data_IF_501682302798
#
_entry.id   IF_501682302798
#
_cell.length_a   1.000
_cell.length_b   1.000
_cell.length_c   1.000
_cell.angle_alpha   90.00
_cell.angle_beta   90.00
_cell.angle_gamma   90.00
#
_symmetry.space_group_name_H-M   'P 1'
#
loop_
_entity.id
_entity.type
_entity.pdbx_description
1 polymer ?
#
# COMPACT_ATOMS: atom_id res chain seq x y z
N UNK A 1 -39.78 76.97 -28.66
CA UNK A 1 -38.20 77.02 -28.50
C UNK A 1 -37.77 77.09 -27.44
N UNK A 2 -36.89 76.11 -26.98
CA UNK A 2 -35.73 75.90 -26.33
C UNK A 2 -35.59 74.81 -26.17
N UNK A 3 -34.97 73.45 -26.13
CA UNK A 3 -34.61 72.12 -25.63
C UNK A 3 -33.55 72.75 -24.36
N UNK A 4 -33.23 71.60 -23.89
CA UNK A 4 -32.16 71.61 -22.77
C UNK A 4 -32.37 70.34 -22.23
N UNK A 5 -31.14 69.43 -22.50
CA UNK A 5 -30.95 68.25 -21.88
C UNK A 5 -30.40 68.40 -20.55
N UNK A 6 -30.44 66.77 -19.51
CA UNK A 6 -29.98 66.79 -18.65
C UNK A 6 -30.54 65.75 -17.59
N UNK A 7 -29.89 64.90 -17.23
CA UNK A 7 -29.38 63.66 -17.17
C UNK A 7 -29.45 62.39 -16.68
N UNK A 8 -29.55 61.44 -17.46
CA UNK A 8 -29.75 59.96 -16.53
C UNK A 8 -28.41 59.48 -15.82
N UNK A 9 -28.79 59.66 -14.03
CA UNK A 9 -27.82 58.77 -13.26
C UNK A 9 -28.47 57.52 -13.11
N UNK A 10 -27.55 56.74 -13.63
CA UNK A 10 -28.15 55.31 -13.87
C UNK A 10 -26.83 54.90 -12.34
N UNK A 11 -27.46 54.54 -11.14
CA UNK A 11 -26.14 54.38 -9.96
C UNK A 11 -26.24 52.66 -10.37
N UNK A 12 -24.53 52.66 -10.55
CA UNK A 12 -24.05 51.44 -10.58
C UNK A 12 -23.64 50.95 -8.83
N UNK A 13 -24.42 50.13 -8.19
CA UNK A 13 -23.60 49.72 -7.37
C UNK A 13 -22.90 48.30 -7.20
N UNK A 14 -21.88 48.43 -7.23
CA UNK A 14 -20.44 47.80 -7.46
C UNK A 14 -20.57 47.08 -5.77
N UNK A 15 -21.43 46.11 -5.97
CA UNK A 15 -20.92 45.08 -5.04
C UNK A 15 -19.66 43.94 -4.92
N UNK A 16 -18.72 44.62 -4.32
CA UNK A 16 -17.62 43.86 -3.90
C UNK A 16 -18.16 42.60 -3.11
N UNK A 17 -17.97 41.71 -3.94
CA UNK A 17 -18.26 40.57 -3.46
C UNK A 17 -16.65 39.83 -2.59
N UNK A 18 -16.83 39.76 -1.10
CA UNK A 18 -15.84 39.45 -0.81
C UNK A 18 -15.69 38.00 -0.76
N UNK A 19 -14.85 37.77 -1.67
CA UNK A 19 -14.24 36.02 -1.90
C UNK A 19 -13.42 35.91 -0.79
N UNK A 20 -14.00 34.98 0.72
CA UNK A 20 -13.15 34.74 1.50
C UNK A 20 -12.32 33.61 0.78
N UNK A 21 -10.83 33.53 1.27
CA UNK A 21 -10.35 32.62 0.33
C UNK A 21 -10.81 31.14 1.14
N UNK A 22 -10.85 30.22 -0.26
CA UNK A 22 -10.95 29.27 0.22
C UNK A 22 -9.96 28.63 1.08
N UNK A 23 -10.01 28.05 2.18
CA UNK A 23 -9.06 27.66 3.27
C UNK A 23 -8.61 26.40 2.10
N UNK A 24 -7.41 26.89 1.68
CA UNK A 24 -6.94 25.25 1.10
C UNK A 24 -6.46 24.66 2.07
N UNK A 25 -7.58 23.30 1.88
CA UNK A 25 -7.40 22.19 2.32
C UNK A 25 -5.92 21.34 2.69
N UNK A 26 -5.50 21.51 4.14
CA UNK A 26 -4.54 20.90 4.20
C UNK A 26 -4.34 19.29 4.03
N UNK A 27 -3.14 19.06 2.39
CA UNK A 27 -3.28 18.05 1.85
C UNK A 27 -1.79 17.21 2.04
N UNK A 28 -1.67 15.79 2.72
CA UNK A 28 -1.13 14.77 2.92
C UNK A 28 -1.06 13.60 1.45
N UNK A 29 0.33 13.43 0.92
CA UNK A 29 0.54 12.86 -0.10
C UNK A 29 1.02 11.52 0.49
N UNK A 30 0.44 10.34 0.47
CA UNK A 30 1.43 9.21 0.87
C UNK A 30 1.19 8.18 -0.03
N UNK A 31 2.77 8.10 -0.19
CA UNK A 31 3.63 6.39 -1.09
C UNK A 31 3.23 5.42 -0.22
N UNK A 32 2.19 4.07 -0.52
CA UNK A 32 2.00 3.06 0.15
C UNK A 32 1.91 1.98 -0.66
N UNK A 33 2.48 1.18 0.05
CA UNK A 33 2.76 -0.64 -0.38
C UNK A 33 1.03 -0.84 -1.07
N UNK A 34 1.30 -1.29 -2.15
CA UNK A 34 -0.23 -1.46 -2.35
C UNK A 34 -1.34 -2.35 -1.78
N UNK A 35 -0.31 -3.14 -0.54
CA UNK A 35 -1.18 -4.22 0.32
C UNK A 35 -2.35 -3.33 1.55
N UNK A 36 -1.75 -2.15 1.64
CA UNK A 36 -2.45 -0.81 2.80
C UNK A 36 -3.69 -0.48 2.08
N UNK A 37 -3.56 -0.57 1.07
CA UNK A 37 -5.14 0.06 0.01
C UNK A 37 -6.04 0.27 0.87
N UNK A 38 -6.82 -0.53 1.27
CA UNK A 38 -8.09 -0.69 2.14
C UNK A 38 -7.68 0.18 3.61
N UNK A 39 -6.71 -0.31 4.39
CA UNK A 39 -6.43 -0.23 5.53
C UNK A 39 -6.47 1.80 5.57
N UNK A 40 -5.36 1.70 4.46
CA UNK A 40 -5.17 3.24 4.80
C UNK A 40 -6.41 4.18 4.26
N UNK A 41 -7.19 3.85 3.27
CA UNK A 41 -8.31 4.02 2.76
C UNK A 41 -9.21 4.81 3.66
N UNK A 42 -9.89 3.30 4.59
CA UNK A 42 -10.52 3.68 5.91
C UNK A 42 -9.97 4.98 7.03
N UNK A 43 -8.48 4.71 7.53
CA UNK A 43 -7.96 5.66 8.04
C UNK A 43 -8.13 6.90 7.46
N UNK A 44 -7.83 6.73 6.19
CA UNK A 44 -7.76 7.89 5.63
C UNK A 44 -9.19 9.67 5.56
N UNK A 45 -10.12 7.97 5.21
CA UNK A 45 -11.65 8.67 5.44
C UNK A 45 -11.88 9.25 7.26
N UNK A 46 -11.44 8.24 8.44
CA UNK A 46 -11.48 8.84 9.47
C UNK A 46 -10.87 9.99 10.05
N UNK A 47 -9.29 10.10 9.73
CA UNK A 47 -8.71 11.19 9.88
C UNK A 47 -9.31 12.52 9.28
N UNK A 48 -9.80 12.30 8.01
CA UNK A 48 -10.21 13.37 7.10
C UNK A 48 -11.08 14.07 8.31
N UNK A 49 -12.23 13.37 8.70
CA UNK A 49 -13.45 13.85 9.94
C UNK A 49 -13.28 14.30 10.34
N UNK A 50 -12.05 13.85 11.81
CA UNK A 50 -11.29 13.94 12.61
C UNK A 50 -10.77 15.51 12.96
N UNK A 51 -9.92 15.58 11.60
CA UNK A 51 -8.86 16.73 11.66
C UNK A 51 -9.18 17.19 10.20
N UNK A 52 -10.19 17.49 9.43
CA UNK A 52 -10.12 18.32 8.17
C UNK A 52 -8.94 18.06 7.39
N UNK A 53 -7.99 17.12 7.55
CA UNK A 53 -6.95 17.51 6.41
C UNK A 53 -7.46 16.36 5.79
N UNK A 54 -6.68 16.72 4.26
CA UNK A 54 -7.05 15.80 2.86
C UNK A 54 -5.73 14.41 3.23
N UNK A 55 -5.98 13.28 2.94
CA UNK A 55 -5.16 12.07 2.60
C UNK A 55 -5.34 11.51 1.05
N UNK A 56 -4.33 12.22 0.29
CA UNK A 56 -4.16 11.20 -1.34
C UNK A 56 -3.08 10.54 -0.81
N UNK A 57 -3.63 9.01 -1.51
CA UNK A 57 -2.48 8.08 -1.51
C UNK A 57 -2.32 7.55 -2.67
N UNK A 58 -1.04 7.02 -3.08
CA UNK A 58 -1.08 6.47 -3.95
C UNK A 58 -0.39 5.48 -3.85
N UNK A 59 -0.66 3.86 -4.59
CA UNK A 59 -0.19 2.66 -4.24
C UNK A 59 0.53 1.93 -5.52
N UNK A 60 1.08 0.92 -5.16
CA UNK A 60 1.85 0.27 -6.14
C UNK A 60 3.09 -0.82 -5.30
N UNK A 61 3.84 -1.25 -6.10
CA UNK A 61 4.62 -1.88 -5.51
C UNK A 61 5.86 -0.61 -4.81
N UNK A 62 6.09 -1.36 -2.94
CA UNK A 62 7.08 -0.63 -2.22
C UNK A 62 8.66 0.04 -3.09
N UNK A 63 9.13 -0.81 -4.38
CA UNK A 63 10.10 -0.49 -5.59
C UNK A 63 9.99 0.27 -6.37
N UNK A 64 8.41 0.67 -6.79
CA UNK A 64 8.43 1.86 -7.58
C UNK A 64 7.83 3.47 -6.85
N UNK A 65 7.30 3.09 -6.55
CA UNK A 65 6.95 3.75 -5.06
C UNK A 65 8.70 4.75 -4.56
N UNK A 66 9.31 4.12 -4.13
CA UNK A 66 10.57 4.02 -3.77
C UNK A 66 11.93 4.89 -4.94
N UNK A 67 11.52 4.07 -6.16
CA UNK A 67 11.80 4.64 -7.32
C UNK A 67 11.16 5.97 -7.87
N UNK A 68 10.14 6.08 -7.92
CA UNK A 68 9.35 7.45 -8.27
C UNK A 68 9.88 8.66 -6.85
N UNK A 69 9.66 7.68 -6.04
CA UNK A 69 10.04 9.19 -4.74
C UNK A 69 12.08 9.69 -5.33
N UNK A 70 12.93 8.98 -5.56
CA UNK A 70 14.14 9.15 -6.26
C UNK A 70 14.21 9.91 -7.44
N UNK A 71 13.01 9.65 -8.10
CA UNK A 71 12.87 10.18 -9.50
C UNK A 71 12.14 11.89 -9.01
N UNK A 72 11.12 12.21 -8.07
CA UNK A 72 10.57 13.42 -7.52
C UNK A 72 9.71 13.76 -7.84
N UNK A 73 8.67 12.34 -7.29
CA UNK A 73 7.56 12.39 -7.53
C UNK A 73 7.09 12.94 -5.43
N UNK A 74 6.40 14.05 -5.36
CA UNK A 74 5.86 14.60 -4.63
C UNK A 74 5.30 14.05 -2.86
N UNK A 75 5.72 12.75 -2.91
CA UNK A 75 5.10 12.30 -1.57
C UNK A 75 5.66 12.76 -0.21
N UNK A 76 4.56 12.91 0.63
CA UNK A 76 4.85 13.42 1.84
C UNK A 76 5.54 12.11 2.77
N UNK A 77 4.74 11.20 2.77
CA UNK A 77 4.84 9.83 3.33
C UNK A 77 5.55 9.01 2.95
N UNK A 78 6.22 8.14 2.80
CA UNK A 78 6.42 6.70 2.39
C UNK A 78 6.08 5.29 3.47
N UNK A 79 5.99 4.71 2.93
CA UNK A 79 4.92 3.39 3.63
C UNK A 79 5.32 1.99 2.85
N UNK A 80 6.77 1.57 2.75
CA UNK A 80 6.88 0.69 2.29
C UNK A 80 6.45 -1.07 2.83
N UNK A 81 6.31 -1.88 2.11
CA UNK A 81 6.32 -3.53 2.81
C UNK A 81 7.10 -4.41 3.25
N UNK A 82 8.89 -3.59 2.73
CA UNK A 82 9.70 -4.06 3.61
C UNK A 82 10.98 -3.10 3.69
N UNK A 83 12.00 -3.61 4.58
CA UNK A 83 12.76 -2.60 5.18
C UNK A 83 13.92 -2.16 4.24
N UNK A 84 13.68 -3.18 3.14
CA UNK A 84 14.92 -3.07 1.91
C UNK A 84 14.94 -1.63 0.76
N UNK A 85 13.50 -1.54 0.61
CA UNK A 85 12.74 -0.20 0.07
C UNK A 85 12.79 1.17 0.85
N UNK A 86 12.41 0.71 2.07
CA UNK A 86 13.08 2.00 2.83
C UNK A 86 14.54 2.16 3.28
N UNK A 87 15.47 1.33 3.17
CA UNK A 87 16.90 1.30 3.08
C UNK A 87 17.35 2.16 2.30
N UNK A 88 16.65 1.65 0.91
CA UNK A 88 16.74 2.04 -0.38
C UNK A 88 16.83 3.73 -0.31
N UNK A 89 15.57 3.98 -0.24
CA UNK A 89 15.67 5.36 -0.14
C UNK A 89 16.16 6.11 0.56
N UNK A 90 16.37 5.93 2.05
CA UNK A 90 17.34 6.57 2.93
C UNK A 90 18.71 6.35 2.50
N UNK A 91 19.46 5.32 2.09
CA UNK A 91 20.83 5.52 1.09
C UNK A 91 20.54 6.08 0.41
N UNK A 92 19.78 6.69 -0.32
CA UNK A 92 19.46 7.99 -1.52
C UNK A 92 19.42 9.28 -1.03
N UNK A 93 19.01 9.37 0.54
CA UNK A 93 18.99 10.89 1.07
C UNK A 93 18.14 11.42 1.01
N UNK A 94 16.40 9.75 0.60
CA UNK A 94 15.24 10.86 0.35
C UNK A 94 14.23 10.86 1.54
N UNK A 95 14.73 10.64 2.79
CA UNK A 95 13.81 10.06 4.00
C UNK A 95 14.65 10.99 4.93
N UNK A 96 13.51 11.04 5.86
CA UNK A 96 14.23 11.93 7.49
C UNK A 96 14.10 10.85 7.82
N UNK A 97 15.13 10.83 8.18
CA UNK A 97 15.75 9.18 9.01
C UNK A 97 15.07 9.02 11.01
N UNK A 98 14.98 10.60 11.01
CA UNK A 98 14.54 10.63 12.45
C UNK A 98 13.34 9.88 12.72
N UNK A 99 12.59 10.11 11.71
CA UNK A 99 11.25 9.40 11.25
C UNK A 99 10.67 8.26 11.21
N UNK A 100 11.66 7.43 10.68
CA UNK A 100 11.71 6.20 10.62
C UNK A 100 11.15 5.26 11.29
N UNK A 101 10.05 4.27 11.23
CA UNK A 101 9.69 3.19 12.15
C UNK A 101 8.88 2.40 11.81
N UNK A 102 8.85 1.11 12.06
CA UNK A 102 8.53 0.24 11.76
C UNK A 102 6.95 -0.20 12.24
N UNK A 103 5.77 0.24 11.71
CA UNK A 103 4.19 0.65 12.10
C UNK A 103 3.52 -0.42 12.17
N UNK A 104 4.10 -1.36 10.82
CA UNK A 104 3.40 -2.70 10.86
C UNK A 104 3.87 -4.12 11.24
N UNK A 105 3.76 -5.04 11.24
CA UNK A 105 4.04 -6.72 10.87
C UNK A 105 2.76 -7.40 9.80
N UNK A 106 2.81 -8.46 9.23
CA UNK A 106 2.44 -9.47 7.93
C UNK A 106 2.94 -10.82 8.11
N UNK A 107 2.00 -11.40 7.26
CA UNK A 107 2.17 -13.01 7.11
C UNK A 107 2.11 -12.99 5.76
N UNK A 108 2.83 -14.14 5.11
CA UNK A 108 3.36 -14.60 4.13
C UNK A 108 2.28 -15.58 3.69
N UNK A 109 1.50 -15.67 3.02
CA UNK A 109 0.11 -16.83 2.52
C UNK A 109 -0.02 -17.29 1.23
N UNK A 110 -0.16 -18.32 1.29
CA UNK A 110 -0.41 -19.04 0.32
C UNK A 110 -2.58 -18.72 -0.17
N UNK A 111 -2.70 -18.20 -0.99
CA UNK A 111 -4.13 -18.06 -1.03
C UNK A 111 -4.89 -19.14 -2.69
N UNK A 112 -5.44 -19.39 -2.52
CA UNK A 112 -6.33 -20.42 -3.77
C UNK A 112 -7.84 -19.64 -4.22
N UNK A 113 -8.45 -19.16 -5.12
CA UNK A 113 -9.78 -19.03 -5.71
C UNK A 113 -10.87 -19.68 -4.51
N UNK A 114 -11.68 -18.60 -4.27
CA UNK A 114 -13.06 -19.22 -3.38
C UNK A 114 -13.48 -20.20 -3.47
N UNK A 115 -14.00 -20.32 -4.61
CA UNK A 115 -14.82 -21.78 -4.81
C UNK A 115 -13.84 -22.76 -5.24
N UNK A 116 -12.53 -23.06 -5.03
CA UNK A 116 -11.19 -23.82 -5.67
C UNK A 116 -11.57 -24.85 -4.78
N UNK A 117 -11.55 -26.54 -5.05
CA UNK A 117 -11.34 -27.30 -4.28
C UNK A 117 -10.09 -27.71 -3.23
N UNK A 118 -8.77 -26.90 -3.40
CA UNK A 118 -7.56 -26.88 -3.07
C UNK A 118 -8.20 -26.79 -1.24
N UNK A 119 -7.68 -27.27 -0.70
CA UNK A 119 -7.43 -27.74 1.04
C UNK A 119 -5.93 -27.15 1.45
N UNK A 120 -6.37 -27.15 3.19
CA UNK A 120 -4.91 -26.45 3.35
C UNK A 120 -3.86 -27.57 3.77
N UNK A 121 -2.94 -26.60 3.05
CA UNK A 121 -1.67 -27.24 2.83
C UNK A 121 -0.81 -26.75 4.10
N UNK A 122 0.19 -28.27 4.88
CA UNK A 122 1.27 -27.64 5.40
C UNK A 122 2.04 -27.39 4.29
N UNK A 123 2.53 -25.95 4.48
CA UNK A 123 3.87 -25.43 3.52
C UNK A 123 5.29 -26.10 4.90
N UNK A 124 6.01 -26.84 4.01
CA UNK A 124 7.55 -27.42 4.31
C UNK A 124 8.41 -27.50 2.94
N UNK A 125 9.58 -28.32 3.23
CA UNK A 125 10.22 -28.12 2.40
C UNK A 125 10.20 -30.05 1.13
N UNK A 126 8.68 -30.50 1.82
CA UNK A 126 8.48 -31.58 1.08
C UNK A 126 7.29 -31.58 0.39
N UNK A 127 6.55 -30.04 0.41
CA UNK A 127 5.29 -29.55 -0.14
C UNK A 127 5.67 -29.67 -1.63
N UNK A 128 4.77 -30.75 -2.34
CA UNK A 128 4.29 -31.03 -3.80
C UNK A 128 4.00 -29.82 -4.50
N UNK A 129 4.69 -28.39 -5.04
CA UNK A 129 4.49 -27.59 -5.26
C UNK A 129 3.29 -27.79 -6.89
N UNK A 130 3.88 -28.75 -7.25
CA UNK A 130 3.59 -29.21 -8.90
C UNK A 130 2.45 -29.59 -9.02
N UNK A 131 2.35 -30.50 -8.18
CA UNK A 131 0.72 -31.27 -8.12
C UNK A 131 0.08 -30.70 -7.53
N UNK A 132 0.14 -29.64 -6.72
CA UNK A 132 -0.98 -28.23 -6.46
C UNK A 132 -1.18 -27.50 -7.06
N UNK A 133 -0.55 -26.95 -8.34
CA UNK A 133 -0.64 -25.97 -9.31
C UNK A 133 -0.92 -26.89 -10.59
N UNK A 134 -1.43 -27.83 -10.49
CA UNK A 134 -2.00 -28.66 -11.51
C UNK A 134 -1.62 -28.38 -13.04
N UNK A 135 -0.39 -28.04 -13.03
CA UNK A 135 -0.14 -27.24 -14.40
C UNK A 135 -0.22 -26.01 -14.65
N UNK A 136 -0.85 -24.94 -14.08
CA UNK A 136 -1.12 -23.12 -13.94
C UNK A 136 -0.07 -23.17 -13.66
N UNK A 137 0.07 -21.48 -13.63
CA UNK A 137 0.95 -20.85 -12.43
C UNK A 137 0.69 -20.28 -11.50
N UNK A 138 2.35 -19.97 -10.62
CA UNK A 138 2.12 -19.60 -8.67
C UNK A 138 1.61 -17.94 -9.34
N UNK A 139 0.88 -17.22 -9.13
CA UNK A 139 0.75 -15.86 -8.93
C UNK A 139 1.66 -15.43 -8.20
N UNK A 140 2.49 -14.17 -8.18
CA UNK A 140 3.22 -13.95 -7.26
C UNK A 140 3.62 -12.24 -7.54
N UNK A 141 4.08 -11.26 -6.63
CA UNK A 141 4.71 -10.62 -6.90
C UNK A 141 5.78 -10.28 -7.69
N UNK A 142 6.38 -9.48 -8.46
CA UNK A 142 7.57 -9.96 -8.97
C UNK A 142 9.06 -9.90 -7.89
N UNK A 143 9.75 -11.15 -7.56
CA UNK A 143 10.71 -11.80 -6.97
C UNK A 143 11.47 -10.73 -6.84
N UNK A 144 11.88 -10.02 -7.91
CA UNK A 144 13.01 -9.55 -8.30
C UNK A 144 13.61 -8.16 -7.52
N UNK A 145 11.82 -7.35 -7.51
CA UNK A 145 11.63 -6.03 -7.02
C UNK A 145 10.71 -5.87 -5.64
N UNK A 146 9.29 -6.51 -5.91
CA UNK A 146 8.17 -6.48 -5.35
C UNK A 146 8.80 -7.35 -4.47
N UNK A 147 8.10 -6.41 -2.81
CA UNK A 147 8.26 -7.14 -1.52
C UNK A 147 8.07 -8.37 -2.02
N UNK A 148 6.47 -8.68 -1.81
CA UNK A 148 5.83 -9.79 -1.21
C UNK A 148 6.22 -10.69 -2.46
N UNK A 149 7.59 -10.48 -3.32
CA UNK A 149 7.98 -11.91 -4.18
C UNK A 149 9.08 -11.70 -3.70
N UNK A 150 9.95 -10.83 -2.79
CA UNK A 150 11.18 -10.93 -2.33
C UNK A 150 10.91 -12.00 -1.04
N UNK A 151 9.94 -11.86 -0.36
CA UNK A 151 9.89 -12.44 0.66
C UNK A 151 9.22 -14.11 0.34
N UNK A 152 8.56 -14.34 -0.69
CA UNK A 152 8.07 -15.61 -1.65
C UNK A 152 9.62 -16.05 -2.28
N UNK A 153 10.53 -15.44 -2.69
CA UNK A 153 11.77 -16.13 -3.07
C UNK A 153 12.62 -16.46 -1.61
N UNK A 154 12.86 -15.87 -0.75
CA UNK A 154 13.09 -16.25 0.37
C UNK A 154 12.54 -17.46 1.13
N UNK A 155 11.48 -17.24 0.93
CA UNK A 155 10.45 -18.58 1.88
C UNK A 155 10.70 -19.55 1.02
N UNK A 156 10.63 -19.53 -0.77
CA UNK A 156 10.71 -20.70 -1.38
C UNK A 156 12.19 -21.43 -1.53
N UNK A 157 13.05 -20.40 -1.23
CA UNK A 157 14.58 -20.87 -1.65
C UNK A 157 15.26 -21.51 0.13
N UNK A 158 14.45 -20.82 1.03
CA UNK A 158 14.95 -22.08 2.43
C UNK A 158 14.17 -23.22 2.47
N UNK A 159 12.93 -23.19 1.98
CA UNK A 159 12.48 -24.84 1.56
C UNK A 159 12.95 -25.67 0.54
N UNK A 160 13.55 -25.00 -0.68
CA UNK A 160 14.28 -25.57 -1.45
C UNK A 160 13.38 -25.96 -2.66
N UNK A 161 12.33 -25.13 -2.60
CA UNK A 161 11.05 -25.30 -3.86
C UNK A 161 11.34 -24.04 -4.40
N UNK A 162 12.73 -23.12 -4.90
CA UNK A 162 12.52 -22.07 -5.38
C UNK A 162 13.26 -21.91 -7.08
N UNK A 163 14.46 -23.16 -7.14
CA UNK A 163 14.45 -23.49 -8.79
C UNK A 163 13.13 -24.08 -9.21
N UNK A 164 12.48 -24.97 -9.12
CA UNK A 164 11.37 -25.75 -9.28
C UNK A 164 10.17 -24.59 -9.60
N UNK A 165 10.31 -23.56 -8.65
CA UNK A 165 8.65 -22.88 -8.84
C UNK A 165 8.97 -21.36 -9.84
N UNK A 166 10.47 -21.07 -9.70
CA UNK A 166 10.49 -19.92 -10.71
C UNK A 166 10.59 -19.62 -11.88
N UNK A 167 10.32 -20.76 -12.76
CA UNK A 167 9.99 -20.99 -13.92
C UNK A 167 8.04 -20.69 -14.06
N UNK A 168 7.54 -21.39 -13.30
CA UNK A 168 6.27 -21.51 -13.13
C UNK A 168 5.17 -20.37 -12.78
N UNK A 169 6.36 -19.07 -12.22
CA UNK A 169 5.48 -17.82 -11.82
C UNK A 169 4.79 -17.46 -12.72
N UNK A 170 3.75 -16.51 -12.43
CA UNK A 170 3.15 -15.18 -13.07
C UNK A 170 3.31 -14.07 -12.59
N UNK A 171 4.46 -13.46 -12.61
CA UNK A 171 5.10 -12.39 -11.85
C UNK A 171 3.72 -11.14 -11.92
N UNK A 172 3.81 -10.47 -10.80
CA UNK A 172 2.88 -9.20 -11.19
C UNK A 172 3.62 -8.10 -10.54
N UNK A 173 3.29 -7.15 -11.43
CA UNK A 173 3.99 -5.96 -11.35
C UNK A 173 3.81 -5.18 -9.32
N UNK A 174 2.73 -5.51 -8.58
CA UNK A 174 2.49 -5.74 -6.86
C UNK A 174 2.08 -6.84 -6.51
N UNK A 175 1.93 -7.10 -5.47
CA UNK A 175 1.24 -8.05 -4.72
C UNK A 175 -0.52 -8.03 -5.04
N UNK A 176 -1.07 -6.97 -5.03
CA UNK A 176 -2.87 -6.90 -4.94
C UNK A 176 -2.73 -7.50 -6.58
N UNK A 177 -1.59 -7.04 -7.71
CA UNK A 177 -1.80 -7.61 -9.43
C UNK A 177 -1.78 -8.91 -8.95
N UNK A 178 -0.92 -9.69 -8.22
CA UNK A 178 -0.55 -10.88 -8.06
C UNK A 178 -2.22 -11.59 -7.54
N UNK A 179 -2.87 -10.84 -6.46
CA UNK A 179 -3.78 -11.26 -5.77
C UNK A 179 -5.14 -11.43 -7.10
N UNK A 180 -5.23 -10.86 -7.45
CA UNK A 180 -6.00 -10.31 -8.90
C UNK A 180 -6.05 -11.32 -9.96
N UNK A 181 -4.93 -12.26 -10.05
CA UNK A 181 -4.68 -13.38 -11.28
C UNK A 181 -5.31 -14.36 -10.15
N UNK A 182 -5.61 -14.66 -9.17
CA UNK A 182 -6.02 -15.70 -8.21
C UNK A 182 -7.69 -15.64 -7.48
N UNK A 183 -7.98 -14.34 -7.84
CA UNK A 183 -9.51 -13.37 -7.83
C UNK A 183 -10.33 -14.92 -8.75
N UNK A 184 -9.39 -14.06 -10.46
CA UNK A 184 -10.23 -14.35 -11.73
C UNK A 184 -9.66 -15.64 -11.92
N UNK A 185 -9.25 -16.71 -11.10
CA UNK A 185 -8.64 -17.90 -11.50
C UNK A 185 -8.16 -17.96 -12.61
N UNK A 186 -7.12 -17.15 -13.06
CA UNK A 186 -5.78 -17.11 -14.01
C UNK A 186 -4.78 -17.60 -13.58
N UNK A 187 -4.74 -17.90 -11.96
CA UNK A 187 -3.72 -18.56 -11.36
C UNK A 187 -4.41 -19.82 -10.22
N UNK A 188 -3.97 -21.14 -10.35
CA UNK A 188 -4.80 -21.52 -9.20
C UNK A 188 -3.92 -21.44 -7.87
N UNK A 189 -3.48 -20.68 -7.64
CA UNK A 189 -2.85 -20.43 -6.35
C UNK A 189 -1.40 -18.95 -6.51
N UNK A 190 -1.60 -18.38 -5.25
CA UNK A 190 -0.48 -17.01 -5.28
C UNK A 190 -0.09 -16.96 -3.80
N UNK A 191 1.17 -16.40 -4.03
CA UNK A 191 1.70 -16.25 -2.73
C UNK A 191 1.54 -14.38 -2.52
N UNK A 192 0.61 -14.22 -1.51
CA UNK A 192 0.38 -12.66 -0.89
C UNK A 192 0.79 -12.74 0.53
N UNK A 193 0.17 -11.38 1.08
CA UNK A 193 -0.05 -11.09 2.40
C UNK A 193 -1.12 -11.65 3.03
N UNK A 194 -1.14 -11.80 4.51
CA UNK A 194 -2.41 -12.39 5.04
C UNK A 194 -3.44 -11.30 5.41
N UNK A 195 -2.96 -9.94 5.03
CA UNK A 195 -3.60 -8.89 4.57
C UNK A 195 -4.58 -8.68 3.89
N UNK A 196 -3.81 -9.28 2.26
CA UNK A 196 -4.23 -9.08 1.26
C UNK A 196 -5.70 -10.18 1.39
N UNK A 197 -5.31 -11.51 1.67
CA UNK A 197 -6.09 -12.17 1.75
C UNK A 197 -7.49 -11.97 2.72
N UNK A 198 -7.41 -11.01 3.53
CA UNK A 198 -8.70 -10.74 4.57
C UNK A 198 -9.39 -9.26 3.35
N UNK A 199 -8.74 -8.61 3.01
CA UNK A 199 -9.27 -7.12 2.03
C UNK A 199 -9.83 -8.15 0.53
N UNK A 200 -9.70 -9.34 0.45
CA UNK A 200 -10.97 -10.05 -0.78
C UNK A 200 -11.69 -11.17 0.01
N UNK A 201 -13.13 -10.76 -0.47
CA UNK A 201 -13.49 -12.32 -0.56
C UNK A 201 -14.18 -13.46 -1.17
N UNK A 202 -13.05 -13.60 -2.62
CA UNK A 202 -12.95 -14.02 -4.08
C UNK A 202 -11.65 -14.87 -3.49
N UNK A 203 -11.19 -14.92 -2.40
CA UNK A 203 -9.74 -15.68 -2.79
C UNK A 203 -9.91 -16.40 -0.75
N UNK A 204 -9.09 -17.71 -0.69
CA UNK A 204 -9.13 -18.18 0.45
C UNK A 204 -8.02 -18.53 0.92
N UNK A 205 -7.12 -17.90 2.30
CA UNK A 205 -6.03 -18.73 2.63
C UNK A 205 -5.93 -20.60 2.67
N UNK A 206 -5.20 -21.29 1.83
CA UNK A 206 -4.46 -22.44 1.41
C UNK A 206 -3.50 -23.02 2.58
N UNK A 207 -2.44 -21.77 2.76
CA UNK A 207 -1.30 -22.26 3.38
C UNK A 207 -0.78 -20.89 3.96
N UNK A 208 0.49 -20.94 5.39
CA UNK A 208 0.54 -19.84 5.75
C UNK A 208 2.42 -20.59 6.09
N UNK A 209 3.34 -19.48 5.43
CA UNK A 209 4.73 -19.89 5.20
C UNK A 209 5.09 -19.77 6.62
N UNK A 210 5.99 -21.26 7.05
CA UNK A 210 6.69 -20.82 8.06
C UNK A 210 7.99 -19.46 8.59
N UNK A 211 7.27 -18.89 9.48
CA UNK A 211 8.37 -17.54 10.32
C UNK A 211 9.92 -17.73 9.63
N UNK A 212 10.09 -19.30 10.10
CA UNK A 212 11.53 -19.11 9.64
C UNK A 212 11.82 -19.12 8.41
N UNK A 213 11.23 -19.19 7.41
CA UNK A 213 11.21 -19.61 5.91
C UNK A 213 12.04 -17.87 5.76
N UNK A 214 10.97 -17.16 5.88
CA UNK A 214 11.87 -15.86 5.60
C UNK A 214 11.84 -15.12 6.58
N UNK A 215 12.51 -13.44 6.00
CA UNK A 215 12.75 -11.96 7.41
C UNK A 215 11.53 -12.13 7.50
N UNK A 216 11.13 -11.82 8.79
CA UNK A 216 9.76 -10.61 9.16
C UNK A 216 9.53 -10.30 8.41
N UNK A 217 8.06 -9.79 7.67
CA UNK A 217 7.68 -9.03 7.11
C UNK A 217 7.39 -7.82 7.63
N UNK A 218 7.70 -6.49 7.17
CA UNK A 218 7.78 -5.60 8.24
C UNK A 218 7.30 -4.20 7.28
N UNK A 219 6.51 -3.07 7.76
CA UNK A 219 6.16 -2.09 7.20
C UNK A 219 6.79 -0.62 8.10
N UNK A 220 7.94 -0.32 7.50
CA UNK A 220 8.62 1.07 7.79
C UNK A 220 7.69 2.30 7.23
N UNK A 221 7.52 3.36 8.01
CA UNK A 221 6.85 4.42 7.09
C UNK A 221 8.03 5.31 7.51
N UNK A 222 8.12 6.45 6.63
CA UNK A 222 9.13 7.39 7.04
C UNK A 222 8.26 8.98 6.69
N UNK A 223 8.58 10.10 6.73
CA UNK A 223 8.49 10.89 6.61
C UNK A 223 9.50 11.43 4.96
N UNK A 224 9.10 12.11 3.78
CA UNK A 224 9.94 12.45 3.31
C UNK A 224 11.25 13.68 3.30
N UNK A 225 11.86 13.76 3.18
CA UNK A 225 12.97 14.75 3.62
C UNK A 225 12.91 15.83 2.67
N UNK A 226 12.48 16.79 4.09
CA UNK A 226 12.26 18.12 3.62
C UNK A 226 10.64 18.74 3.35
N UNK A 227 9.50 17.44 3.40
CA UNK A 227 8.64 17.23 3.39
C UNK A 227 7.88 17.70 4.94
N UNK A 228 8.45 17.95 5.72
CA UNK A 228 7.91 17.85 7.11
C UNK A 228 7.24 19.28 7.29
N UNK A 229 6.04 18.97 7.68
CA UNK A 229 5.09 20.23 8.33
C UNK A 229 3.88 19.88 9.09
N UNK A 230 3.00 20.53 9.90
CA UNK A 230 2.19 19.89 10.61
C UNK A 230 1.19 19.05 10.13
N UNK A 231 1.05 18.99 8.76
CA UNK A 231 -0.21 18.59 8.70
C UNK A 231 0.63 16.72 8.17
N UNK A 232 1.46 16.55 7.53
CA UNK A 232 2.79 15.15 7.69
C UNK A 232 2.67 14.93 8.56
N UNK A 233 3.44 15.86 10.15
CA UNK A 233 3.10 14.62 11.32
C UNK A 233 2.24 14.71 12.05
N UNK A 234 1.22 15.27 11.89
CA UNK A 234 -0.52 14.81 11.89
C UNK A 234 -0.79 13.79 11.58
N UNK A 235 -0.68 13.36 10.79
CA UNK A 235 -1.23 12.23 9.94
C UNK A 235 0.44 11.09 10.19
N UNK A 236 1.11 11.07 10.39
CA UNK A 236 2.08 10.32 10.62
C UNK A 236 1.79 9.96 12.03
N UNK A 237 2.15 10.66 12.83
CA UNK A 237 1.40 10.41 14.31
C UNK A 237 -0.10 9.89 14.35
N UNK A 238 -0.78 10.06 13.88
CA UNK A 238 -1.77 9.39 13.94
C UNK A 238 -2.03 8.03 13.60
N UNK A 239 -1.01 7.72 12.45
CA UNK A 239 -0.75 6.20 12.14
C UNK A 239 -0.61 5.18 13.20
N UNK A 240 0.20 6.15 14.18
CA UNK A 240 0.80 5.29 15.43
C UNK A 240 -0.56 5.07 16.53
N UNK A 241 -1.92 5.66 16.33
CA UNK A 241 -2.67 5.94 17.60
C UNK A 241 -3.12 4.63 17.38
N UNK A 242 -3.77 4.05 18.45
CA UNK A 242 -4.96 2.94 19.00
C UNK A 242 -5.92 2.84 17.84
N UNK A 243 -6.30 4.13 17.36
CA UNK A 243 -7.79 3.82 16.38
C UNK A 243 -6.73 3.23 15.32
N UNK A 244 -6.21 4.02 14.46
CA UNK A 244 -5.25 3.20 13.02
C UNK A 244 -5.18 2.29 14.08
N UNK A 245 -4.41 1.86 15.08
CA UNK A 245 -3.58 -0.28 14.95
C UNK A 245 -5.43 -0.67 15.29
N UNK A 246 -6.54 -0.23 15.36
CA UNK A 246 -7.64 -1.16 15.48
C UNK A 246 -7.81 -0.99 13.91
N UNK A 247 -7.95 -0.37 13.32
CA UNK A 247 -8.39 -0.38 11.74
C UNK A 247 -6.96 -1.57 11.08
N UNK A 248 -6.07 -0.95 11.29
CA UNK A 248 -4.51 -2.27 10.81
C UNK A 248 -5.00 -3.86 10.73
N UNK A 249 -5.58 -4.10 12.22
CA UNK A 249 -5.88 -5.42 13.02
C UNK A 249 -7.37 -5.81 12.11
N UNK A 250 -8.66 -4.94 12.01
CA UNK A 250 -9.32 -5.22 10.87
C UNK A 250 -8.53 -5.93 9.87
N UNK A 251 -8.05 -5.35 9.16
CA UNK A 251 -7.14 -5.70 7.92
C UNK A 251 -6.61 -6.92 7.96
N UNK A 252 -5.87 -7.37 9.10
CA UNK A 252 -5.05 -8.20 8.85
C UNK A 252 -3.31 -8.16 9.09
N UNK A 253 -3.08 -6.81 9.92
CA UNK A 253 -2.08 -6.53 10.24
C UNK A 253 -1.50 -6.61 11.54
N UNK A 254 -0.79 -6.20 12.06
CA UNK A 254 -0.09 -6.62 13.16
C UNK A 254 0.38 -5.20 13.57
N UNK A 255 -0.12 -4.31 14.12
CA UNK A 255 0.57 -2.89 14.71
C UNK A 255 1.86 -3.48 15.26
N UNK A 256 2.65 -2.32 15.69
CA UNK A 256 4.09 -2.67 16.11
C UNK A 256 3.71 -1.32 17.19
#
# INVERSE_FOLDING_TARGET
MKQQWLKWFAALTLSAGMALPAAAEDKVTVFAAASLTNALQEIATQYQKEKNVAVVASYASSSTLARQIEQGAPADLFISADQQWMDYAQDKNLMDTATRHTLLGNELVVIAPKASAQKDINIDDKTDWKSLLKGGRLAVGDPDHVPAGIYAKEALQNLKAWDELSPLMARANNVRAAMALVEREEAPLGIVYGSDAVASDKVKVVGTFPATSHKPVEYPMAIVREHKNPAVSGFYDYLKTPEAAAVFKRYGFAPR
#
